data_IF_368375880475
#
_entry.id   IF_368375880475
#
_cell.length_a   1.000
_cell.length_b   1.000
_cell.length_c   1.000
_cell.angle_alpha   90.00
_cell.angle_beta   90.00
_cell.angle_gamma   90.00
#
_symmetry.space_group_name_H-M   'P 1'
#
loop_
_entity.id
_entity.type
_entity.pdbx_description
1 polymer ?
#
# COMPACT_ATOMS: atom_id res chain seq x y z
N UNK A 1 1.64 8.06 -8.08
CA UNK A 1 1.46 8.51 -6.76
C UNK A 1 0.00 10.04 -6.35
N UNK A 2 -0.06 11.10 -7.06
CA UNK A 2 -1.13 11.81 -7.55
C UNK A 2 -2.22 11.62 -7.14
N UNK A 3 -2.83 10.38 -7.75
CA UNK A 3 -4.11 9.66 -7.76
C UNK A 3 -4.56 8.70 -6.45
N UNK A 4 -3.19 8.42 -5.89
CA UNK A 4 -3.71 7.73 -4.74
C UNK A 4 -3.85 8.36 -3.34
N UNK A 5 -2.62 9.46 -3.37
CA UNK A 5 -2.70 11.15 -2.62
C UNK A 5 -4.69 11.19 -2.76
N UNK A 6 -5.21 11.66 -3.94
CA UNK A 6 -6.27 12.09 -4.08
C UNK A 6 -7.34 11.37 -3.64
N UNK A 7 -7.11 9.71 -3.78
CA UNK A 7 -8.39 9.26 -3.68
C UNK A 7 -8.49 9.34 -1.41
N UNK A 8 -6.88 9.21 -1.28
CA UNK A 8 -6.91 9.15 0.31
C UNK A 8 -7.60 10.08 1.05
N UNK A 9 -7.28 10.61 -0.08
CA UNK A 9 -7.88 12.43 1.16
C UNK A 9 -9.59 12.87 0.44
N UNK A 10 -9.70 12.01 -0.37
CA UNK A 10 -11.09 11.98 -0.78
C UNK A 10 -11.84 10.98 -0.28
N UNK A 11 -11.31 9.83 0.67
CA UNK A 11 -11.88 8.99 1.44
C UNK A 11 -12.02 9.18 3.04
N UNK A 12 -11.39 11.00 3.32
CA UNK A 12 -11.68 11.41 4.33
C UNK A 12 -13.30 12.04 4.64
N UNK A 13 -14.13 11.79 5.61
CA UNK A 13 -15.51 11.97 5.57
C UNK A 13 -15.55 13.06 5.95
N UNK A 14 -16.58 14.25 5.36
CA UNK A 14 -17.10 15.46 5.48
C UNK A 14 -17.15 16.26 6.79
N UNK A 15 -17.39 14.94 8.05
CA UNK A 15 -17.08 15.36 9.61
C UNK A 15 -15.99 15.79 9.98
N UNK A 16 -14.71 15.47 9.53
CA UNK A 16 -13.40 15.87 10.42
C UNK A 16 -13.18 17.49 10.01
N UNK A 17 -13.35 17.76 8.19
CA UNK A 17 -13.66 19.28 8.47
C UNK A 17 -14.47 20.26 9.22
N UNK A 18 -15.61 19.44 9.25
CA UNK A 18 -16.69 20.13 10.32
C UNK A 18 -16.44 20.43 11.44
N UNK A 19 -15.55 19.39 12.08
CA UNK A 19 -15.30 19.82 13.41
C UNK A 19 -13.94 20.66 13.58
N UNK A 20 -13.47 20.44 12.66
CA UNK A 20 -12.22 21.76 13.04
C UNK A 20 -12.90 22.99 12.02
N UNK A 21 -13.99 23.29 12.03
CA UNK A 21 -14.38 25.01 11.47
C UNK A 21 -15.15 25.17 12.38
N UNK A 22 -15.84 24.19 13.07
CA UNK A 22 -16.75 24.38 14.35
C UNK A 22 -15.81 24.91 15.64
N UNK A 23 -14.53 24.23 15.55
CA UNK A 23 -13.14 24.58 16.63
C UNK A 23 -12.36 26.04 16.36
N UNK A 24 -12.63 26.82 15.20
CA UNK A 24 -12.34 27.72 14.91
C UNK A 24 -10.72 28.22 14.50
N UNK A 25 -10.12 27.49 13.68
CA UNK A 25 -9.23 26.95 13.28
C UNK A 25 -8.93 27.80 12.11
N UNK A 26 -7.67 28.29 11.38
CA UNK A 26 -7.65 28.99 10.19
C UNK A 26 -7.39 27.60 9.08
N UNK A 27 -7.88 27.99 7.52
CA UNK A 27 -8.51 27.09 7.14
C UNK A 27 -7.20 26.33 6.57
N UNK A 28 -5.52 26.93 6.31
CA UNK A 28 -4.58 26.29 6.44
C UNK A 28 -4.15 25.34 7.37
N UNK A 29 -4.62 25.56 8.70
CA UNK A 29 -3.64 25.21 10.09
C UNK A 29 -4.67 23.78 10.11
N UNK A 30 -6.30 23.93 9.84
CA UNK A 30 -7.08 22.97 9.80
C UNK A 30 -6.96 21.80 8.76
N UNK A 31 -6.22 22.19 7.35
CA UNK A 31 -5.61 21.12 6.32
C UNK A 31 -3.90 20.33 7.07
N UNK A 32 -3.24 21.47 7.10
CA UNK A 32 -2.47 20.77 7.84
C UNK A 32 -2.28 19.67 9.00
N UNK A 33 -3.07 20.26 10.26
CA UNK A 33 -3.25 19.19 11.16
C UNK A 33 -3.95 18.44 11.61
N UNK A 34 -5.61 18.32 11.16
CA UNK A 34 -6.49 17.87 11.11
C UNK A 34 -6.37 16.62 9.69
N UNK A 35 -6.98 17.25 8.70
CA UNK A 35 -6.95 16.45 7.58
C UNK A 35 -5.50 15.58 7.12
N UNK A 36 -4.50 16.09 7.44
CA UNK A 36 -3.58 15.70 7.01
C UNK A 36 -2.90 14.36 8.19
N UNK A 37 -2.81 14.25 9.66
CA UNK A 37 -3.31 13.42 10.66
C UNK A 37 -4.07 12.59 10.24
N UNK A 38 -5.12 12.63 9.99
CA UNK A 38 -6.06 11.82 9.82
C UNK A 38 -6.04 10.93 8.29
N UNK A 39 -5.67 11.83 7.51
CA UNK A 39 -5.15 10.63 6.40
C UNK A 39 -3.93 9.78 6.23
N UNK A 40 -3.11 10.07 7.21
CA UNK A 40 -1.68 9.30 7.33
C UNK A 40 -2.52 8.00 7.51
N UNK A 41 -2.92 7.07 8.23
CA UNK A 41 -3.74 5.95 7.66
C UNK A 41 -3.82 5.32 6.28
N UNK A 42 -4.32 6.51 5.79
CA UNK A 42 -4.78 5.85 4.45
C UNK A 42 -3.55 6.45 3.65
N UNK A 43 -2.42 7.41 3.74
CA UNK A 43 -1.78 7.50 3.06
C UNK A 43 -0.38 6.29 3.43
N UNK A 44 -0.54 5.81 3.96
CA UNK A 44 0.26 4.41 4.21
C UNK A 44 -0.05 3.20 3.70
N UNK A 45 -1.84 2.78 3.60
CA UNK A 45 -1.81 1.63 3.13
C UNK A 45 -2.22 1.64 1.41
N UNK A 46 -1.96 3.26 0.93
CA UNK A 46 -2.09 3.75 -0.53
C UNK A 46 -0.14 2.96 -0.66
N UNK A 47 0.33 3.83 0.13
CA UNK A 47 2.08 3.36 -0.05
C UNK A 47 2.44 1.96 0.04
N UNK A 48 1.97 1.15 0.59
CA UNK A 48 2.11 -0.74 1.09
C UNK A 48 1.31 -1.16 -0.67
N UNK A 49 0.28 -0.53 -0.87
CA UNK A 49 -0.37 -0.60 -2.49
C UNK A 49 0.50 -0.91 -3.55
N UNK A 50 0.67 0.95 -3.42
CA UNK A 50 2.01 1.14 -5.11
C UNK A 50 3.35 -0.22 -4.36
N UNK A 51 3.47 -0.54 -3.56
CA UNK A 51 4.89 -1.08 -3.15
C UNK A 51 4.99 -2.26 -3.67
N UNK A 52 3.48 -3.27 -3.50
CA UNK A 52 2.78 -4.52 -4.22
C UNK A 52 2.64 -4.23 -6.05
N UNK A 53 2.17 -3.26 -6.11
CA UNK A 53 1.65 -3.41 -7.83
C UNK A 53 2.61 -2.80 -8.12
N UNK A 54 4.26 -2.44 -7.73
CA UNK A 54 5.69 -1.98 -8.40
C UNK A 54 6.04 -3.57 -8.73
N UNK A 55 6.26 -4.55 -7.30
CA UNK A 55 6.15 -5.87 -7.15
C UNK A 55 5.52 -6.54 -8.48
N UNK A 56 4.47 -6.62 -8.73
CA UNK A 56 3.48 -7.29 -9.52
C UNK A 56 3.82 -7.01 -11.27
N UNK A 57 3.92 -5.57 -10.92
CA UNK A 57 5.06 -4.97 -12.54
C UNK A 57 6.54 -5.64 -12.61
N UNK A 58 7.41 -5.64 -11.36
CA UNK A 58 8.68 -6.59 -11.95
C UNK A 58 8.57 -7.89 -12.49
N UNK A 59 7.39 -8.85 -11.19
CA UNK A 59 7.17 -9.92 -12.09
C UNK A 59 6.55 -10.26 -13.84
N UNK A 60 5.51 -9.25 -13.59
CA UNK A 60 5.33 -9.68 -15.22
C UNK A 60 6.48 -9.01 -15.88
N UNK A 61 7.54 -7.80 -16.10
CA UNK A 61 8.43 -7.59 -16.08
C UNK A 61 9.02 -9.04 -16.68
N UNK A 62 10.02 -9.23 -15.74
CA UNK A 62 10.65 -10.81 -15.52
C UNK A 62 9.83 -11.73 -16.62
N UNK A 63 9.01 -11.93 -16.91
CA UNK A 63 8.69 -12.94 -18.25
C UNK A 63 9.13 -12.41 -19.94
N UNK A 64 9.69 -10.67 -19.88
CA UNK A 64 10.17 -9.86 -21.03
C UNK A 64 11.76 -9.91 -20.92
N UNK A 65 12.53 -10.59 -19.50
CA UNK A 65 14.31 -10.69 -19.45
C UNK A 65 14.21 -9.95 -18.78
N UNK A 66 13.34 -9.11 -18.24
CA UNK A 66 14.03 -7.76 -17.03
C UNK A 66 14.86 -8.07 -16.00
N UNK A 67 14.84 -9.58 -15.60
CA UNK A 67 15.36 -10.44 -14.69
C UNK A 67 14.72 -10.15 -13.58
N UNK A 68 14.83 -11.10 -11.97
CA UNK A 68 13.97 -11.07 -11.23
C UNK A 68 13.40 -12.07 -10.71
N UNK A 69 12.41 -11.94 -9.71
CA UNK A 69 11.46 -13.27 -9.49
C UNK A 69 10.82 -13.62 -10.18
N UNK A 70 9.82 -12.68 -10.92
CA UNK A 70 9.23 -13.41 -12.34
C UNK A 70 10.29 -13.88 -13.37
N UNK A 71 11.46 -13.61 -13.28
CA UNK A 71 12.53 -14.28 -14.51
C UNK A 71 12.61 -15.79 -14.10
N UNK A 72 12.97 -16.03 -12.76
CA UNK A 72 13.24 -17.04 -12.61
C UNK A 72 11.84 -18.36 -12.62
N UNK A 73 10.49 -17.67 -12.62
CA UNK A 73 9.20 -18.68 -12.63
C UNK A 73 9.16 -19.30 -14.43
N UNK A 74 9.65 -18.11 -15.10
CA UNK A 74 9.31 -18.39 -16.81
C UNK A 74 10.52 -18.94 -16.97
N UNK A 75 12.04 -18.98 -16.70
CA UNK A 75 12.98 -19.56 -17.23
C UNK A 75 13.00 -21.18 -16.75
N UNK A 76 13.25 -20.91 -15.66
CA UNK A 76 13.19 -22.36 -14.53
C UNK A 76 12.16 -23.44 -13.83
N UNK A 77 10.58 -22.34 -14.16
CA UNK A 77 9.56 -23.33 -14.34
C UNK A 77 8.99 -24.01 -15.30
N UNK A 78 9.03 -22.78 -16.61
CA UNK A 78 7.93 -22.80 -17.39
C UNK A 78 8.54 -23.50 -18.51
N UNK A 79 9.21 -22.84 -18.63
CA UNK A 79 10.56 -23.40 -20.13
C UNK A 79 10.93 -24.42 -19.74
N UNK A 80 11.35 -24.91 -18.67
CA UNK A 80 11.68 -26.83 -18.75
C UNK A 80 10.84 -27.42 -18.12
N UNK A 81 9.45 -26.95 -17.81
CA UNK A 81 8.12 -28.14 -17.83
C UNK A 81 8.42 -28.28 -16.20
N UNK A 82 9.45 -27.95 -15.25
CA UNK A 82 9.70 -28.17 -13.92
C UNK A 82 8.71 -27.66 -13.17
N UNK A 83 7.59 -28.44 -12.44
CA UNK A 83 5.79 -28.09 -12.27
C UNK A 83 6.68 -27.39 -10.60
N UNK A 84 7.02 -28.30 -10.01
CA UNK A 84 8.17 -28.32 -8.86
C UNK A 84 8.83 -26.74 -8.42
N UNK A 85 9.79 -26.06 -9.52
CA UNK A 85 10.00 -24.98 -9.33
C UNK A 85 9.04 -24.34 -9.76
N UNK A 86 7.96 -24.43 -10.87
CA UNK A 86 7.04 -23.16 -10.80
C UNK A 86 6.43 -23.06 -9.45
N UNK A 87 5.96 -24.31 -8.52
CA UNK A 87 4.88 -23.78 -7.60
C UNK A 87 5.82 -23.28 -6.63
N UNK A 88 7.14 -23.40 -6.57
CA UNK A 88 7.61 -22.84 -5.47
C UNK A 88 7.81 -21.21 -5.78
N UNK A 89 7.87 -21.05 -7.07
CA UNK A 89 8.65 -19.08 -7.28
C UNK A 89 6.77 -18.98 -7.13
N UNK A 90 5.67 -19.41 -7.19
CA UNK A 90 4.48 -19.02 -7.31
C UNK A 90 4.28 -18.95 -5.59
N UNK A 91 4.58 -19.99 -4.74
CA UNK A 91 4.29 -19.75 -3.57
C UNK A 91 5.15 -18.72 -2.97
N UNK A 92 6.72 -18.41 -3.11
CA UNK A 92 7.42 -17.45 -3.24
C UNK A 92 7.14 -15.85 -3.07
N UNK A 93 6.49 -15.92 -4.07
CA UNK A 93 6.07 -14.46 -4.75
C UNK A 93 5.02 -14.21 -3.47
N UNK A 94 3.66 -15.36 -3.59
CA UNK A 94 2.63 -15.06 -2.58
C UNK A 94 3.17 -14.54 -1.47
N UNK A 95 4.32 -15.19 -0.85
CA UNK A 95 4.72 -15.25 0.58
C UNK A 95 5.29 -13.79 0.90
N UNK A 96 5.80 -13.31 -0.15
CA UNK A 96 6.75 -12.31 -0.43
C UNK A 96 5.82 -10.87 -0.39
N UNK A 97 4.76 -10.80 -1.31
CA UNK A 97 3.55 -10.08 -1.00
C UNK A 97 2.50 -10.15 0.09
N UNK A 98 2.00 -11.17 0.70
CA UNK A 98 1.73 -10.97 2.16
C UNK A 98 2.18 -10.66 3.34
N UNK A 99 3.92 -10.88 3.33
CA UNK A 99 4.59 -10.30 4.00
C UNK A 99 4.92 -8.64 4.00
N UNK A 100 4.36 -7.93 2.93
CA UNK A 100 4.71 -6.73 2.68
C UNK A 100 3.31 -6.02 3.52
N UNK A 101 1.93 -6.85 2.55
CA UNK A 101 0.92 -6.59 3.24
C UNK A 101 0.55 -6.73 5.06
N UNK A 102 0.77 -7.29 5.14
CA UNK A 102 0.71 -7.56 7.12
C UNK A 102 1.78 -6.63 7.17
N UNK A 103 2.98 -6.23 6.89
CA UNK A 103 3.79 -5.06 7.47
C UNK A 103 3.13 -3.84 7.18
N UNK A 104 2.12 -3.62 6.47
CA UNK A 104 1.61 -2.40 5.69
C UNK A 104 0.36 -2.54 6.59
N UNK A 105 -0.44 -3.43 6.82
CA UNK A 105 -1.40 -3.19 7.66
C UNK A 105 -1.15 -3.03 8.92
N UNK A 106 -0.17 -3.81 9.71
CA UNK A 106 0.54 -3.33 10.86
C UNK A 106 0.83 -2.05 11.11
N UNK A 107 1.10 -1.51 10.62
CA UNK A 107 1.64 -0.10 10.75
C UNK A 107 0.53 0.87 10.40
N UNK A 108 -1.00 0.62 9.41
CA UNK A 108 -1.89 1.32 9.31
C UNK A 108 -2.79 0.74 10.76
N UNK A 109 -2.54 -0.34 11.43
CA UNK A 109 -3.54 -0.41 12.50
C UNK A 109 -2.77 0.18 13.70
N UNK A 110 -1.31 0.49 13.76
CA UNK A 110 -1.13 1.00 14.76
C UNK A 110 -1.29 2.69 14.89
N UNK A 111 -1.28 3.25 13.47
CA UNK A 111 -1.19 4.24 13.42
C UNK A 111 -3.40 4.84 13.79
N UNK A 112 -3.68 4.01 12.85
CA UNK A 112 -5.26 4.27 13.82
C UNK A 112 -5.35 3.85 15.56
N UNK A 113 -4.71 3.05 15.84
CA UNK A 113 -4.77 3.01 17.11
C UNK A 113 -4.57 4.42 18.00
N UNK A 114 -3.39 5.34 17.34
CA UNK A 114 -3.28 6.46 18.39
C UNK A 114 -4.35 7.53 18.26
N UNK A 115 -5.10 7.54 16.85
CA UNK A 115 -6.34 8.60 16.84
C UNK A 115 -7.76 8.03 17.98
N UNK A 116 -7.75 7.06 17.60
CA UNK A 116 -9.26 6.47 18.82
C UNK A 116 -8.53 6.78 20.57
N UNK A 117 -7.26 7.53 20.99
CA UNK A 117 -6.83 7.84 22.16
C UNK A 117 -6.87 9.33 21.83
N UNK A 118 -7.24 9.90 21.10
CA UNK A 118 -7.17 11.46 21.13
C UNK A 118 -8.64 11.72 20.73
N UNK A 119 -9.93 10.79 20.78
CA UNK A 119 -11.43 11.46 20.80
C UNK A 119 -11.74 11.12 22.06
#
# INVERSE_FOLDING_TARGET
FGRLVENALRELPAEVTAVGVVCGGSGGKIIASAQLSEAMPSLVAAVTLNLVSMIEYSAIAGTIGAGGIGYLAVVYGYQRFDNHIMIATIVALIATIQLIQFLGDRLVNRLRHTQGNLV
#
